data_IF_242829427865
#
_entry.id   IF_242829427865
#
_cell.length_a   1.000
_cell.length_b   1.000
_cell.length_c   1.000
_cell.angle_alpha   90.00
_cell.angle_beta   90.00
_cell.angle_gamma   90.00
#
_symmetry.space_group_name_H-M   'P 1'
#
loop_
_entity.id
_entity.type
_entity.pdbx_description
1 polymer ?
#
# COMPACT_ATOMS: atom_id res chain seq x y z
N UNK A 1 -39.76 -72.24 21.15
CA UNK A 1 -38.65 -70.46 21.61
C UNK A 1 -37.76 -70.63 22.72
N UNK A 2 -36.47 -70.33 21.98
CA UNK A 2 -35.49 -69.30 22.60
C UNK A 2 -34.22 -68.67 21.65
N UNK A 3 -34.46 -67.83 21.11
CA UNK A 3 -33.10 -67.08 20.39
C UNK A 3 -32.18 -66.64 21.00
N UNK A 4 -31.16 -66.74 20.75
CA UNK A 4 -29.86 -66.23 21.18
C UNK A 4 -29.59 -65.08 20.49
N UNK A 5 -28.80 -64.35 21.93
CA UNK A 5 -28.82 -62.88 21.13
C UNK A 5 -26.95 -62.87 22.01
N UNK A 6 -26.03 -62.11 21.25
CA UNK A 6 -24.74 -62.34 22.09
C UNK A 6 -24.50 -60.55 21.70
N UNK A 7 -23.83 -60.54 23.11
CA UNK A 7 -23.78 -59.02 23.88
C UNK A 7 -22.33 -58.39 22.63
N UNK A 8 -22.48 -57.69 22.10
CA UNK A 8 -21.64 -57.00 21.30
C UNK A 8 -20.99 -55.51 22.00
N UNK A 9 -20.02 -55.27 23.22
CA UNK A 9 -19.57 -54.02 24.14
C UNK A 9 -18.95 -53.32 22.70
N UNK A 10 -19.31 -52.45 22.58
CA UNK A 10 -18.73 -50.92 21.44
C UNK A 10 -18.23 -50.55 22.35
N UNK A 11 -16.80 -50.72 22.40
CA UNK A 11 -16.15 -49.32 23.01
C UNK A 11 -16.12 -47.73 21.98
N UNK A 12 -16.77 -47.09 22.38
CA UNK A 12 -16.63 -45.86 22.18
C UNK A 12 -15.29 -45.03 22.33
N UNK A 13 -14.04 -45.26 21.78
CA UNK A 13 -13.23 -44.09 21.72
C UNK A 13 -13.34 -42.79 21.39
N UNK A 14 -13.33 -41.92 22.30
CA UNK A 14 -13.76 -40.68 22.58
C UNK A 14 -12.91 -40.12 22.14
N UNK A 15 -12.33 -39.61 20.58
CA UNK A 15 -11.36 -38.98 20.34
C UNK A 15 -11.25 -37.58 20.75
N UNK A 16 -10.47 -37.28 21.82
CA UNK A 16 -10.66 -35.51 22.23
C UNK A 16 -9.43 -35.17 21.44
N UNK A 17 -10.06 -34.66 20.50
CA UNK A 17 -8.45 -33.10 19.80
C UNK A 17 -8.87 -32.28 20.68
N UNK A 18 -7.38 -31.92 20.98
CA UNK A 18 -7.30 -30.82 21.63
C UNK A 18 -7.82 -29.68 21.69
N UNK A 19 -8.63 -29.27 22.29
CA UNK A 19 -9.01 -27.78 22.36
C UNK A 19 -8.25 -27.16 22.11
N UNK A 20 -7.59 -26.25 21.53
CA UNK A 20 -7.01 -25.12 21.51
C UNK A 20 -7.76 -23.82 22.31
N UNK A 21 -6.89 -23.26 23.16
CA UNK A 21 -7.23 -22.63 24.17
C UNK A 21 -7.71 -21.21 23.40
N UNK A 22 -8.34 -20.95 22.71
CA UNK A 22 -8.69 -19.04 22.11
C UNK A 22 -7.91 -18.58 23.09
N UNK A 23 -6.77 -17.57 22.72
CA UNK A 23 -5.93 -17.07 23.43
C UNK A 23 -6.85 -15.91 24.09
N UNK A 24 -7.08 -16.08 25.84
CA UNK A 24 -7.76 -15.06 26.00
C UNK A 24 -7.04 -13.89 25.90
N UNK A 25 -7.63 -12.80 25.96
CA UNK A 25 -6.80 -11.65 25.59
C UNK A 25 -7.37 -10.80 26.79
N UNK A 26 -6.52 -10.03 27.11
CA UNK A 26 -5.81 -9.29 28.91
C UNK A 26 -7.13 -8.35 29.27
N UNK A 27 -7.48 -8.26 30.13
CA UNK A 27 -8.61 -7.51 30.38
C UNK A 27 -8.58 -6.27 29.64
N UNK A 28 -6.96 -5.37 30.28
CA UNK A 28 -6.80 -3.99 29.44
C UNK A 28 -7.35 -3.98 27.84
N UNK A 29 -7.36 -4.87 27.45
CA UNK A 29 -7.59 -4.84 26.07
C UNK A 29 -9.38 -4.53 26.03
N UNK A 30 -10.16 -4.96 26.50
CA UNK A 30 -11.64 -4.74 26.48
C UNK A 30 -11.72 -3.39 27.44
N UNK A 31 -10.73 -2.73 28.00
CA UNK A 31 -11.02 -1.26 28.44
C UNK A 31 -10.96 -0.46 27.23
N UNK A 32 -9.48 -0.73 26.60
CA UNK A 32 -9.51 0.01 25.51
C UNK A 32 -10.31 0.21 24.12
N UNK A 33 -10.85 -1.04 24.09
CA UNK A 33 -11.68 -1.17 23.21
C UNK A 33 -13.23 -0.86 22.96
N UNK A 34 -13.51 -0.25 24.41
CA UNK A 34 -14.57 0.14 25.06
C UNK A 34 -14.59 1.60 25.09
N UNK A 35 -13.66 2.07 24.45
CA UNK A 35 -13.40 3.49 24.44
C UNK A 35 -14.16 4.31 23.50
N UNK A 36 -14.97 5.62 24.92
CA UNK A 36 -16.12 6.46 24.20
C UNK A 36 -15.71 7.74 23.03
N UNK A 37 -14.94 7.30 22.54
CA UNK A 37 -13.85 7.66 21.26
C UNK A 37 -13.79 6.76 19.66
N UNK A 38 -14.11 5.68 20.17
CA UNK A 38 -14.31 4.65 19.08
C UNK A 38 -15.64 4.75 18.46
N UNK A 39 -16.85 5.16 18.59
CA UNK A 39 -18.02 5.56 17.76
C UNK A 39 -18.50 4.30 17.24
N UNK A 40 -18.86 2.90 17.85
CA UNK A 40 -19.36 2.17 17.55
C UNK A 40 -18.30 1.34 16.11
N UNK A 41 -17.43 1.02 17.09
CA UNK A 41 -16.38 0.40 15.70
C UNK A 41 -16.17 -1.02 15.11
N UNK A 42 -15.98 -0.95 13.93
CA UNK A 42 -15.99 -2.38 12.94
C UNK A 42 -14.37 -2.90 13.63
N UNK A 43 -14.58 -4.11 14.44
CA UNK A 43 -13.07 -4.17 14.91
C UNK A 43 -12.90 -6.14 14.46
N UNK A 44 -12.23 -6.55 14.08
CA UNK A 44 -11.96 -8.11 13.82
C UNK A 44 -10.09 -7.91 14.26
N UNK A 45 -10.07 -9.28 14.75
CA UNK A 45 -8.74 -9.63 15.81
C UNK A 45 -8.63 -11.59 15.27
N UNK A 46 -7.46 -11.78 14.01
CA UNK A 46 -7.24 -12.65 14.04
C UNK A 46 -5.89 -13.24 14.72
N UNK A 47 -5.56 -14.64 14.78
CA UNK A 47 -4.18 -15.35 14.74
C UNK A 47 -4.04 -15.48 13.16
N UNK A 48 -2.75 -15.02 13.37
CA UNK A 48 -2.48 -14.96 11.54
C UNK A 48 -1.96 -16.26 11.22
N UNK A 49 -1.90 -17.23 11.86
CA UNK A 49 -1.25 -18.52 11.83
C UNK A 49 -2.82 -19.12 11.19
N UNK A 50 -3.59 -19.74 12.75
CA UNK A 50 -4.50 -20.44 13.06
C UNK A 50 -5.67 -19.78 11.80
N UNK A 51 -5.93 -18.17 11.54
CA UNK A 51 -6.43 -18.06 11.11
C UNK A 51 -8.30 -17.86 11.76
N UNK A 52 -8.15 -18.17 12.88
CA UNK A 52 -9.18 -18.12 14.08
C UNK A 52 -9.20 -16.70 14.25
N UNK A 53 -10.86 -16.73 14.50
CA UNK A 53 -11.61 -15.09 15.20
C UNK A 53 -10.70 -15.07 16.36
N UNK A 54 -10.06 -14.75 17.41
CA UNK A 54 -9.60 -14.21 18.41
C UNK A 54 -10.81 -12.75 19.25
N UNK A 55 -11.19 -12.22 18.33
CA UNK A 55 -12.19 -11.40 19.12
C UNK A 55 -12.78 -10.23 17.74
N UNK A 56 -14.19 -10.00 17.57
CA UNK A 56 -14.96 -9.27 16.68
C UNK A 56 -16.19 -8.59 17.44
N UNK A 57 -16.38 -7.85 16.65
CA UNK A 57 -17.54 -6.78 16.91
C UNK A 57 -17.54 -5.66 15.81
N UNK A 58 -19.42 -5.97 15.36
CA UNK A 58 -19.87 -5.35 14.05
C UNK A 58 -18.76 -5.63 12.88
N UNK A 59 -17.81 -6.14 12.69
CA UNK A 59 -17.03 -6.28 11.61
C UNK A 59 -17.65 -6.27 10.23
N UNK A 60 -19.13 -6.99 10.14
CA UNK A 60 -19.40 -6.99 8.67
C UNK A 60 -20.37 -5.64 8.58
N UNK A 61 -20.31 -5.25 9.66
CA UNK A 61 -20.48 -3.64 9.37
C UNK A 61 -20.16 -2.73 8.21
N UNK A 62 -20.78 -2.47 7.29
CA UNK A 62 -20.15 -1.58 6.44
C UNK A 62 -19.53 -0.21 6.86
N UNK A 63 -18.57 0.31 6.66
CA UNK A 63 -18.15 1.32 7.34
C UNK A 63 -16.94 2.05 6.21
N UNK A 64 -16.94 3.99 6.22
CA UNK A 64 -16.03 4.34 5.72
C UNK A 64 -14.96 4.10 6.05
N UNK A 65 -13.73 3.46 5.33
CA UNK A 65 -12.80 3.19 5.73
C UNK A 65 -11.26 4.06 5.77
N UNK A 66 -11.76 5.41 5.57
CA UNK A 66 -10.80 6.44 5.15
C UNK A 66 -9.26 5.64 4.35
N UNK A 67 -7.80 5.84 4.63
CA UNK A 67 -6.88 5.07 3.45
C UNK A 67 -6.55 3.82 4.09
N UNK A 68 -7.36 3.37 5.22
CA UNK A 68 -7.23 1.88 5.01
C UNK A 68 -7.60 1.11 3.63
N UNK A 69 -8.52 1.97 2.93
CA UNK A 69 -8.64 1.58 1.58
C UNK A 69 -7.64 0.91 0.41
N UNK A 70 -6.63 2.06 1.02
CA UNK A 70 -5.39 1.95 -0.39
C UNK A 70 -4.75 0.68 0.17
N UNK A 71 -5.06 -0.31 1.10
CA UNK A 71 -4.19 -1.77 1.22
C UNK A 71 -5.18 -2.50 -0.35
N UNK A 72 -6.59 -2.12 -0.70
CA UNK A 72 -7.21 -3.06 -1.76
C UNK A 72 -6.54 -2.21 -3.32
N UNK A 73 -6.27 -1.08 -3.20
CA UNK A 73 -5.53 -0.54 -4.39
C UNK A 73 -4.26 -1.13 -4.88
N UNK A 74 -3.57 -0.56 -3.30
CA UNK A 74 -1.65 -1.59 -3.36
C UNK A 74 -2.04 -3.10 -4.15
N UNK A 75 -3.18 -4.00 -3.21
CA UNK A 75 -3.14 -5.00 -3.75
C UNK A 75 -3.62 -5.43 -5.06
N UNK A 76 -4.35 -4.90 -5.95
CA UNK A 76 -4.93 -4.96 -6.84
C UNK A 76 -3.92 -4.25 -8.29
N UNK A 77 -3.25 -3.59 -8.07
CA UNK A 77 -2.16 -2.91 -8.73
C UNK A 77 -1.13 -4.30 -8.90
N UNK A 78 -0.27 -4.66 -7.61
CA UNK A 78 0.51 -5.79 -7.74
C UNK A 78 0.19 -7.44 -7.93
N UNK A 79 -1.35 -7.22 -8.21
CA UNK A 79 -1.66 -8.50 -8.55
C UNK A 79 -1.86 -7.99 -10.46
N UNK A 80 -1.75 -7.04 -10.50
CA UNK A 80 -1.94 -7.02 -11.99
C UNK A 80 -0.35 -6.46 -12.94
N UNK A 81 0.73 -5.89 -12.01
CA UNK A 81 1.48 -5.47 -12.88
C UNK A 81 2.88 -6.37 -11.92
N UNK A 82 4.17 -6.63 -12.18
CA UNK A 82 5.01 -6.98 -11.79
C UNK A 82 5.70 -5.68 -10.71
N UNK A 83 6.36 -6.03 -9.49
CA UNK A 83 6.64 -4.51 -8.22
C UNK A 83 8.17 -4.25 -9.18
N UNK A 84 8.89 -4.91 -10.38
CA UNK A 84 9.93 -4.23 -10.85
C UNK A 84 9.41 -3.58 -12.10
N UNK A 85 8.20 -3.07 -12.09
CA UNK A 85 7.52 -2.33 -13.65
C UNK A 85 7.92 -1.30 -13.11
N UNK A 86 8.55 -0.51 -14.45
CA UNK A 86 8.85 0.52 -14.88
C UNK A 86 7.87 1.27 -15.54
N UNK A 87 7.89 2.47 -16.06
CA UNK A 87 6.83 3.31 -17.44
C UNK A 87 8.00 4.47 -17.38
N UNK A 88 8.04 4.60 -19.01
CA UNK A 88 8.46 5.10 -19.76
C UNK A 88 7.25 6.06 -20.66
N UNK A 89 8.34 7.47 -20.66
CA UNK A 89 7.49 8.67 -21.14
C UNK A 89 8.52 8.84 -22.34
N UNK A 90 8.15 8.94 -23.02
CA UNK A 90 9.47 9.85 -24.36
C UNK A 90 9.04 10.87 -25.09
N UNK A 91 9.65 11.56 -25.64
CA UNK A 91 9.40 13.09 -26.35
C UNK A 91 10.10 12.47 -28.42
N UNK A 92 9.22 12.63 -28.98
CA UNK A 92 9.55 12.39 -30.36
C UNK A 92 9.47 13.34 -31.79
N UNK A 93 10.01 13.18 -32.38
CA UNK A 93 9.65 14.53 -33.89
C UNK A 93 8.73 13.96 -34.45
N UNK A 94 8.27 14.88 -35.62
CA UNK A 94 7.09 14.90 -36.60
C UNK A 94 7.64 15.03 -37.90
N UNK A 95 7.28 14.64 -39.20
CA UNK A 95 7.18 15.29 -40.11
C UNK A 95 7.01 16.99 -40.20
N UNK A 96 6.28 17.77 -39.18
CA UNK A 96 5.85 18.90 -38.98
C UNK A 96 6.77 19.32 -37.94
N UNK A 97 7.95 20.47 -38.93
CA UNK A 97 8.72 21.07 -37.91
C UNK A 97 8.02 22.06 -37.08
N UNK A 98 8.43 21.72 -35.72
CA UNK A 98 8.07 22.33 -35.11
C UNK A 98 6.56 21.63 -34.12
N UNK A 99 6.60 20.38 -34.50
CA UNK A 99 5.64 19.57 -33.76
C UNK A 99 6.38 18.53 -33.59
N UNK A 100 5.85 18.16 -32.21
CA UNK A 100 6.50 16.87 -30.99
C UNK A 100 5.44 16.07 -30.58
N UNK A 101 5.42 14.91 -30.65
CA UNK A 101 5.18 14.11 -29.44
C UNK A 101 5.16 13.48 -28.14
N UNK A 102 4.86 13.63 -27.17
CA UNK A 102 4.75 13.14 -26.23
C UNK A 102 4.68 11.73 -26.22
N UNK A 103 4.68 10.53 -25.92
CA UNK A 103 4.13 9.05 -25.54
C UNK A 103 4.29 8.50 -24.70
N UNK A 104 3.83 8.19 -23.39
CA UNK A 104 4.02 7.76 -22.56
C UNK A 104 2.94 6.24 -22.06
N UNK A 105 3.35 5.34 -20.93
CA UNK A 105 3.14 4.46 -20.30
C UNK A 105 1.75 5.02 -19.85
N UNK A 106 1.07 5.37 -19.16
CA UNK A 106 0.16 6.39 -18.12
C UNK A 106 1.35 6.27 -16.59
N UNK A 107 2.52 6.72 -17.02
CA UNK A 107 3.11 6.87 -15.38
C UNK A 107 2.72 7.55 -14.34
N UNK A 108 2.12 6.59 -13.57
CA UNK A 108 1.16 7.11 -12.29
C UNK A 108 2.35 8.31 -11.42
N UNK A 109 3.45 8.39 -11.38
CA UNK A 109 4.20 9.05 -10.57
C UNK A 109 5.16 10.01 -11.27
N UNK A 110 5.10 10.42 -12.50
CA UNK A 110 5.64 11.60 -13.05
C UNK A 110 5.92 12.58 -12.47
N UNK A 111 6.73 13.56 -12.42
CA UNK A 111 6.62 15.29 -12.00
C UNK A 111 7.13 16.21 -12.40
N UNK A 112 6.28 17.30 -12.62
CA UNK A 112 7.11 18.54 -12.91
C UNK A 112 7.84 19.53 -11.71
N UNK A 113 8.17 18.90 -10.36
CA UNK A 113 8.96 19.95 -9.05
C UNK A 113 10.13 18.67 -9.34
N UNK A 114 11.05 19.50 -9.37
CA UNK A 114 12.75 19.18 -9.13
C UNK A 114 12.61 18.66 -7.99
N UNK A 115 12.51 19.23 -6.35
CA UNK A 115 12.37 18.53 -5.79
C UNK A 115 11.94 17.59 -5.01
N UNK A 116 10.90 17.05 -6.20
CA UNK A 116 9.97 15.67 -5.70
C UNK A 116 10.62 14.52 -6.84
N UNK A 117 11.32 15.19 -7.97
CA UNK A 117 12.18 14.00 -8.83
C UNK A 117 13.76 14.13 -8.21
N UNK A 118 14.10 14.78 -7.52
CA UNK A 118 15.84 14.48 -6.82
C UNK A 118 15.56 13.50 -5.51
N UNK A 119 14.05 14.15 -4.50
CA UNK A 119 14.18 13.26 -3.30
C UNK A 119 13.28 11.61 -3.44
N UNK A 120 13.16 11.40 -4.74
CA UNK A 120 12.50 10.08 -4.89
C UNK A 120 13.42 9.61 -6.26
N UNK A 121 14.19 10.23 -7.19
CA UNK A 121 14.55 9.79 -8.14
C UNK A 121 12.94 9.53 -9.48
N UNK A 122 12.13 10.23 -9.30
CA UNK A 122 10.97 10.80 -10.30
C UNK A 122 11.26 10.73 -11.63
N UNK A 123 10.57 10.31 -12.76
CA UNK A 123 10.48 10.81 -14.03
C UNK A 123 10.19 11.93 -13.85
N UNK A 124 11.00 13.05 -14.82
CA UNK A 124 10.80 14.60 -15.11
C UNK A 124 10.26 14.96 -15.92
N UNK A 125 8.97 15.49 -16.50
CA UNK A 125 8.11 15.47 -17.57
C UNK A 125 8.77 16.86 -18.04
N UNK A 126 9.58 18.13 -17.65
CA UNK A 126 10.00 19.07 -18.27
C UNK A 126 11.44 18.98 -18.83
N UNK A 127 11.92 17.62 -18.42
CA UNK A 127 13.44 17.14 -19.19
C UNK A 127 13.09 17.12 -20.78
N UNK A 128 11.62 16.24 -20.87
CA UNK A 128 11.36 16.06 -22.61
C UNK A 128 11.13 17.29 -22.95
N UNK A 129 9.85 18.11 -22.59
CA UNK A 129 9.85 19.49 -23.32
C UNK A 129 10.74 20.32 -23.24
N UNK A 130 12.19 20.48 -22.61
CA UNK A 130 13.26 20.80 -22.84
C UNK A 130 14.11 20.21 -24.13
N UNK A 131 14.25 19.18 -24.09
CA UNK A 131 14.82 18.69 -25.55
C UNK A 131 14.25 18.56 -26.63
N UNK A 132 12.72 19.42 -26.91
CA UNK A 132 12.37 19.38 -27.97
C UNK A 132 12.98 20.71 -28.10
N UNK A 133 12.68 22.15 -27.21
CA UNK A 133 13.64 23.32 -27.81
C UNK A 133 14.86 23.29 -27.83
N UNK A 134 15.79 22.26 -27.78
CA UNK A 134 16.71 21.54 -27.99
C UNK A 134 17.58 21.23 -29.26
N UNK A 135 16.64 19.97 -29.68
CA UNK A 135 16.63 19.85 -30.97
C UNK A 135 16.57 20.51 -31.97
N UNK A 136 15.91 22.21 -31.72
CA UNK A 136 15.93 23.12 -32.89
C UNK A 136 15.64 24.92 -32.14
N UNK A 137 16.94 25.01 -32.13
CA UNK A 137 17.25 26.30 -31.36
C UNK A 137 16.78 27.41 -31.58
N UNK A 138 16.40 27.40 -33.02
CA UNK A 138 15.27 28.38 -33.81
C UNK A 138 13.98 28.35 -33.39
N UNK A 139 13.70 27.42 -32.85
CA UNK A 139 12.03 27.10 -32.11
C UNK A 139 11.56 28.37 -31.17
N UNK A 140 11.08 28.99 -31.62
CA UNK A 140 10.37 30.26 -30.69
C UNK A 140 9.23 29.50 -29.69
N UNK A 141 8.58 28.65 -30.66
CA UNK A 141 7.50 28.56 -30.29
C UNK A 141 7.29 27.00 -30.68
N UNK A 142 6.33 25.79 -29.73
CA UNK A 142 6.27 24.40 -30.23
C UNK A 142 4.89 24.00 -30.05
N UNK A 143 4.68 22.91 -30.89
CA UNK A 143 3.17 21.89 -30.47
C UNK A 143 3.38 20.76 -29.90
N UNK A 144 2.76 20.29 -28.91
CA UNK A 144 3.04 19.01 -28.18
C UNK A 144 1.76 18.37 -28.47
N UNK A 145 1.81 17.03 -29.10
CA UNK A 145 0.62 16.37 -29.00
C UNK A 145 0.88 15.32 -28.09
N UNK A 146 0.19 14.55 -27.36
CA UNK A 146 0.33 13.92 -26.36
C UNK A 146 -0.80 12.47 -26.01
N UNK A 147 -0.52 11.18 -26.13
CA UNK A 147 -0.72 10.09 -25.37
C UNK A 147 -0.13 9.69 -24.40
N UNK A 148 -1.26 8.70 -23.23
CA UNK A 148 -0.49 7.85 -22.37
C UNK A 148 -0.05 9.07 -21.24
N UNK A 149 -0.38 10.22 -20.96
CA UNK A 149 0.11 10.83 -19.67
C UNK A 149 -1.26 11.68 -19.29
N UNK A 150 -1.13 12.00 -18.06
CA UNK A 150 -2.38 12.79 -17.50
C UNK A 150 -2.09 13.84 -17.77
N UNK A 151 -3.74 14.68 -17.60
CA UNK A 151 -3.58 15.97 -18.42
C UNK A 151 -3.10 16.96 -17.15
N UNK A 152 -3.33 16.87 -15.92
CA UNK A 152 -2.57 17.26 -14.42
C UNK A 152 -0.74 16.71 -14.58
N UNK A 153 -0.69 16.19 -15.56
CA UNK A 153 1.28 16.24 -15.35
C UNK A 153 1.28 17.25 -16.40
N UNK A 154 0.67 17.36 -17.62
CA UNK A 154 0.49 18.31 -18.75
C UNK A 154 0.43 20.15 -18.41
N UNK A 155 -0.57 19.98 -17.41
CA UNK A 155 -1.00 21.17 -16.68
C UNK A 155 0.76 21.80 -15.58
N UNK A 156 0.78 20.36 -14.69
CA UNK A 156 2.09 21.05 -14.14
C UNK A 156 3.10 20.82 -14.97
N UNK A 157 3.87 20.91 -15.86
CA UNK A 157 5.35 20.91 -16.79
C UNK A 157 4.42 22.70 -17.09
N UNK A 158 3.78 22.26 -17.50
CA UNK A 158 3.38 23.99 -18.48
C UNK A 158 3.57 25.32 -17.51
N UNK A 159 2.83 24.75 -15.89
CA UNK A 159 3.57 25.75 -14.99
C UNK A 159 4.60 25.84 -14.30
N UNK A 160 5.71 24.71 -14.62
CA UNK A 160 7.09 24.48 -14.17
C UNK A 160 7.59 25.23 -14.99
N UNK A 161 7.70 25.39 -16.61
CA UNK A 161 8.43 25.76 -17.87
C UNK A 161 8.51 27.45 -18.01
N UNK A 162 7.46 28.01 -16.59
CA UNK A 162 7.25 29.22 -16.56
C UNK A 162 6.74 29.77 -18.13
N UNK A 163 6.58 31.51 -18.13
CA UNK A 163 6.35 32.16 -19.84
C UNK A 163 7.54 31.86 -20.60
N UNK A 164 8.73 31.23 -20.37
CA UNK A 164 9.88 31.32 -21.05
C UNK A 164 9.35 30.05 -22.75
N UNK A 165 8.86 29.18 -22.40
CA UNK A 165 8.63 28.23 -23.90
C UNK A 165 6.93 28.57 -24.16
N UNK A 166 6.84 28.69 -25.53
CA UNK A 166 5.41 29.27 -25.93
C UNK A 166 5.43 27.27 -26.31
N UNK A 167 4.10 27.03 -25.87
CA UNK A 167 3.88 25.07 -25.72
C UNK A 167 2.24 25.55 -25.83
N UNK A 168 1.72 24.79 -26.96
CA UNK A 168 0.37 24.67 -27.52
C UNK A 168 0.51 22.98 -27.21
N UNK A 169 -0.19 22.75 -26.13
CA UNK A 169 -1.07 21.47 -25.84
C UNK A 169 -1.66 20.78 -26.58
N UNK A 170 -1.82 19.58 -27.22
CA UNK A 170 -2.83 19.06 -28.00
C UNK A 170 -2.86 17.05 -27.32
N UNK A 171 -4.03 16.66 -26.61
CA UNK A 171 -4.45 15.40 -26.32
C UNK A 171 -4.71 14.84 -27.46
N UNK A 172 -3.89 13.92 -27.83
CA UNK A 172 -3.96 12.95 -29.20
C UNK A 172 -5.75 12.21 -29.14
N UNK A 173 -6.31 12.40 -30.49
CA UNK A 173 -7.29 11.60 -30.18
C UNK A 173 -7.39 9.99 -30.09
N UNK A 174 -7.79 8.66 -29.67
CA UNK A 174 -7.86 8.32 -29.04
C UNK A 174 -7.87 7.09 -30.17
N UNK A 175 -8.88 7.42 -31.32
CA UNK A 175 -8.37 7.06 -32.75
C UNK A 175 -7.29 6.47 -33.53
N UNK A 176 -6.71 7.58 -33.35
CA UNK A 176 -5.32 7.55 -33.61
C UNK A 176 -4.27 6.81 -33.37
N UNK A 177 -3.27 6.50 -33.84
CA UNK A 177 -1.98 5.53 -34.17
C UNK A 177 -0.85 6.18 -33.51
N UNK A 178 -0.32 5.90 -32.52
CA UNK A 178 0.91 7.43 -31.91
C UNK A 178 2.29 7.25 -33.43
N UNK A 179 2.44 5.89 -34.07
CA UNK A 179 3.31 5.32 -34.65
C UNK A 179 3.66 6.69 -36.18
N UNK A 180 1.68 6.62 -36.56
CA UNK A 180 1.84 7.25 -37.77
C UNK A 180 2.09 8.86 -37.73
N UNK A 181 2.74 8.96 -36.38
CA UNK A 181 2.36 10.47 -36.08
C UNK A 181 4.37 11.05 -35.54
N UNK A 182 4.94 9.95 -35.78
CA UNK A 182 6.04 10.07 -35.39
C UNK A 182 7.07 9.43 -36.02
N UNK A 183 8.68 10.30 -36.30
CA UNK A 183 9.69 10.09 -36.57
C UNK A 183 10.83 9.53 -36.38
N UNK A 184 11.88 10.39 -34.80
CA UNK A 184 12.96 10.22 -34.26
C UNK A 184 12.32 10.10 -33.03
N UNK A 185 12.75 9.38 -32.06
CA UNK A 185 12.49 9.48 -30.50
C UNK A 185 14.23 10.19 -30.72
N UNK A 186 13.37 11.50 -29.58
CA UNK A 186 15.01 12.45 -29.28
C UNK A 186 15.42 12.08 -27.59
N UNK A 187 14.46 11.83 -26.53
CA UNK A 187 14.65 11.23 -25.02
C UNK A 187 13.73 10.39 -24.71
N UNK A 188 13.93 10.12 -23.66
CA UNK A 188 12.73 9.14 -22.82
C UNK A 188 12.96 9.23 -21.30
N UNK A 189 12.18 9.46 -20.68
CA UNK A 189 12.13 9.26 -18.92
C UNK A 189 11.46 7.95 -18.61
N UNK A 190 12.12 7.58 -17.65
CA UNK A 190 11.76 6.22 -16.62
C UNK A 190 11.44 6.59 -15.57
N UNK A 191 10.30 5.96 -14.96
CA UNK A 191 10.00 5.86 -13.38
C UNK A 191 10.90 5.08 -12.55
N UNK A 192 10.63 5.09 -11.47
CA UNK A 192 10.96 3.92 -10.61
C UNK A 192 10.20 3.44 -10.66
N UNK A 193 10.68 1.44 -9.86
CA UNK A 193 9.73 0.64 -10.19
C UNK A 193 8.49 0.88 -9.06
N UNK A 194 7.51 0.17 -9.75
CA UNK A 194 6.49 -0.44 -9.09
C UNK A 194 6.23 -0.34 -7.68
N UNK A 195 7.26 -1.19 -7.31
CA UNK A 195 7.49 -1.61 -5.61
C UNK A 195 7.76 0.05 -4.80
N UNK A 196 8.95 0.89 -5.52
CA UNK A 196 9.29 2.02 -4.93
C UNK A 196 7.87 2.91 -4.87
N UNK A 197 6.61 3.04 -5.48
CA UNK A 197 5.51 3.75 -6.03
C UNK A 197 4.36 3.16 -4.54
N UNK A 198 4.37 1.51 -4.61
CA UNK A 198 2.82 1.34 -3.47
C UNK A 198 4.42 1.91 -2.04
N UNK A 199 5.48 1.68 -2.07
CA UNK A 199 5.93 1.88 -0.85
C UNK A 199 5.83 3.29 -0.06
N UNK A 200 6.01 4.05 -1.19
CA UNK A 200 5.48 5.49 -0.90
C UNK A 200 4.37 5.89 -0.62
N UNK A 201 3.10 5.35 -1.10
CA UNK A 201 1.49 5.40 -1.64
C UNK A 201 1.47 4.77 0.35
N UNK A 202 1.86 3.85 0.62
CA UNK A 202 1.55 3.75 1.89
C UNK A 202 2.30 4.15 3.21
N UNK A 203 3.89 4.17 2.95
CA UNK A 203 4.02 5.04 3.92
C UNK A 203 3.76 6.54 4.57
N UNK A 204 3.29 7.16 3.14
CA UNK A 204 2.91 8.45 3.31
C UNK A 204 1.57 8.74 2.92
N UNK A 205 0.82 7.88 2.22
CA UNK A 205 -0.37 7.58 2.30
C UNK A 205 -0.97 8.83 1.09
N UNK A 206 0.03 8.50 0.20
CA UNK A 206 -0.25 9.56 -0.83
C UNK A 206 -1.24 9.73 -1.65
N UNK A 207 -2.39 9.94 -1.56
CA UNK A 207 -4.06 10.00 -2.46
C UNK A 207 -3.57 9.88 -3.92
N UNK A 208 -2.83 11.05 -4.65
CA UNK A 208 -2.79 10.94 -5.79
C UNK A 208 -2.18 9.77 -6.36
N UNK A 209 -1.67 9.51 -5.67
CA UNK A 209 -0.36 8.41 -6.31
C UNK A 209 -1.50 7.10 -6.02
N UNK A 210 -1.86 6.72 -5.01
CA UNK A 210 -3.14 5.73 -5.23
C UNK A 210 -3.95 5.97 -5.78
N UNK A 211 -4.77 6.85 -5.70
CA UNK A 211 -5.63 7.05 -7.20
C UNK A 211 -5.16 6.70 -8.68
N UNK A 212 -3.72 6.81 -8.52
CA UNK A 212 -3.39 6.55 -9.91
C UNK A 212 -3.43 5.13 -10.35
N UNK A 213 -2.56 4.40 -9.14
CA UNK A 213 -2.31 3.07 -9.06
C UNK A 213 -3.37 2.60 -9.44
N UNK A 214 -4.71 2.94 -8.26
CA UNK A 214 -5.74 2.45 -8.79
C UNK A 214 -6.06 2.21 -10.49
N UNK A 215 -6.51 3.42 -10.82
CA UNK A 215 -6.74 3.21 -11.99
C UNK A 215 -6.50 3.19 -13.44
N UNK A 216 -4.70 2.99 -13.08
CA UNK A 216 -3.42 2.08 -13.69
C UNK A 216 -4.28 0.56 -13.87
N UNK A 217 -4.19 -0.12 -12.44
CA UNK A 217 -4.83 -1.32 -12.31
C UNK A 217 -6.11 -1.52 -13.06
N UNK A 218 -7.03 -0.68 -13.05
CA UNK A 218 -8.21 -0.69 -13.53
C UNK A 218 -8.41 -0.60 -14.93
N UNK A 219 -7.82 0.53 -15.80
CA UNK A 219 -7.16 0.45 -17.27
C UNK A 219 -6.38 -1.03 -18.11
N UNK A 220 -5.25 -1.60 -16.95
CA UNK A 220 -4.59 -2.50 -17.18
C UNK A 220 -5.55 -4.10 -17.68
N UNK A 221 -6.65 -3.61 -16.29
CA UNK A 221 -7.74 -4.90 -16.26
C UNK A 221 -8.89 -4.83 -17.59
N UNK A 222 -8.47 -3.69 -18.71
CA UNK A 222 -9.81 -3.44 -19.86
C UNK A 222 -10.87 -3.20 -19.03
N UNK A 223 -11.17 -2.50 -18.02
CA UNK A 223 -12.07 -1.94 -17.29
C UNK A 223 -12.18 -0.38 -17.57
N UNK A 224 -13.43 0.76 -17.58
CA UNK A 224 -13.30 1.77 -17.96
C UNK A 224 -12.81 2.61 -16.41
N UNK A 225 -12.54 3.39 -17.27
CA UNK A 225 -11.29 4.48 -16.35
C UNK A 225 -12.43 5.20 -15.85
N UNK A 226 -13.13 5.20 -15.16
CA UNK A 226 -14.61 5.72 -14.09
C UNK A 226 -14.12 5.41 -12.54
N UNK A 227 -15.52 5.61 -11.72
CA UNK A 227 -15.41 5.16 -10.86
C UNK A 227 -16.26 3.83 -11.21
N UNK A 228 -17.14 4.07 -11.41
CA UNK A 228 -17.45 2.46 -11.99
C UNK A 228 -16.89 1.16 -12.23
N UNK A 229 -15.72 1.53 -13.03
CA UNK A 229 -15.05 0.38 -13.58
C UNK A 229 -13.51 0.25 -12.44
N UNK A 230 -13.27 1.25 -11.81
CA UNK A 230 -12.63 1.14 -10.60
C UNK A 230 -13.06 0.14 -9.62
N UNK A 231 -14.61 0.49 -9.46
CA UNK A 231 -15.36 -0.42 -8.09
C UNK A 231 -15.31 -1.46 -8.40
N UNK A 232 -15.82 -1.54 -10.38
CA UNK A 232 -16.32 -3.33 -10.53
C UNK A 232 -14.63 -3.97 -10.62
N UNK A 233 -13.66 -3.57 -10.87
CA UNK A 233 -12.29 -4.05 -11.40
C UNK A 233 -11.68 -4.34 -9.13
N UNK A 234 -11.78 -3.69 -8.38
CA UNK A 234 -11.84 -4.33 -7.21
C UNK A 234 -12.57 -5.05 -7.04
N UNK A 235 -14.03 -5.18 -7.14
CA UNK A 235 -14.74 -6.31 -6.74
C UNK A 235 -14.01 -7.84 -7.59
N UNK A 236 -13.94 -7.83 -8.51
CA UNK A 236 -13.20 -8.85 -9.27
C UNK A 236 -11.77 -9.13 -8.66
N UNK A 237 -11.16 -8.11 -8.30
CA UNK A 237 -9.51 -8.50 -7.61
C UNK A 237 -9.25 -9.31 -6.78
N UNK A 238 -10.30 -8.23 -5.94
CA UNK A 238 -10.67 -8.76 -4.62
C UNK A 238 -11.24 -10.60 -4.30
N UNK A 239 -12.08 -10.51 -4.89
CA UNK A 239 -13.37 -11.68 -4.83
C UNK A 239 -12.10 -12.94 -5.56
N UNK A 240 -10.96 -12.60 -6.74
CA UNK A 240 -10.53 -13.45 -7.59
C UNK A 240 -9.46 -14.20 -6.18
N UNK A 241 -9.06 -13.43 -5.03
CA UNK A 241 -8.42 -13.71 -4.24
C UNK A 241 -8.98 -14.80 -2.93
N UNK A 242 -9.95 -15.02 -3.24
CA UNK A 242 -11.06 -15.77 -2.34
C UNK A 242 -11.47 -14.68 -1.23
N UNK A 243 -11.51 -13.19 -1.14
CA UNK A 243 -12.26 -11.97 -0.39
C UNK A 243 -13.81 -11.90 -0.36
N UNK A 244 -14.19 -11.95 0.83
CA UNK A 244 -15.44 -11.47 0.51
C UNK A 244 -15.60 -9.98 0.48
N UNK A 245 -16.33 -9.34 -0.57
CA UNK A 245 -16.32 -8.32 -0.98
C UNK A 245 -18.23 -8.03 -0.83
N UNK A 246 -18.56 -8.72 0.19
CA UNK A 246 -20.27 -8.35 -0.01
C UNK A 246 -20.35 -6.92 0.74
N UNK A 247 -21.27 -6.42 -0.49
CA UNK A 247 -21.87 -4.86 0.00
C UNK A 247 -20.75 -3.91 -0.08
N UNK A 248 -19.39 -4.18 -0.40
CA UNK A 248 -18.46 -3.41 -0.65
C UNK A 248 -18.77 -2.13 -1.76
N UNK A 249 -18.30 -1.11 -1.76
CA UNK A 249 -18.74 -0.25 -2.65
C UNK A 249 -17.58 0.81 -2.46
N UNK A 250 -16.84 1.17 -3.52
CA UNK A 250 -15.65 2.24 -3.89
C UNK A 250 -16.10 3.03 -4.51
N UNK A 251 -15.82 4.61 -4.59
CA UNK A 251 -15.94 5.46 -5.21
C UNK A 251 -14.38 6.22 -5.40
N UNK A 252 -13.56 5.82 -4.84
CA UNK A 252 -12.20 6.17 -5.29
C UNK A 252 -10.84 5.13 -4.70
N UNK A 253 -10.08 4.78 -5.09
CA UNK A 253 -8.79 3.88 -4.64
C UNK A 253 -8.13 4.68 -3.68
N UNK A 254 -8.42 6.11 -2.93
CA UNK A 254 -7.52 6.62 -2.16
C UNK A 254 -8.38 6.32 -0.52
N UNK A 255 -9.67 6.22 -0.54
CA UNK A 255 -10.50 6.61 0.56
C UNK A 255 -10.81 7.95 0.84
N UNK A 256 -10.32 8.85 0.24
CA UNK A 256 -10.96 9.96 0.62
C UNK A 256 -12.23 10.30 0.00
N UNK A 257 -13.05 9.78 -0.58
CA UNK A 257 -14.73 9.69 -0.96
C UNK A 257 -15.52 9.45 0.52
N UNK A 258 -16.66 10.11 0.89
CA UNK A 258 -16.94 9.81 2.02
C UNK A 258 -18.36 8.46 1.28
N UNK A 259 -18.29 8.40 0.23
CA UNK A 259 -19.03 7.04 -0.39
C UNK A 259 -18.28 5.67 -0.09
N UNK A 260 -17.50 5.68 0.07
CA UNK A 260 -16.62 4.33 0.04
C UNK A 260 -17.16 3.72 1.32
N UNK A 261 -17.45 2.54 0.63
CA UNK A 261 -17.81 1.16 2.37
C UNK A 261 -17.06 0.08 1.80
N UNK A 262 -16.66 -0.46 3.35
CA UNK A 262 -16.15 -1.58 3.12
C UNK A 262 -16.33 -2.68 4.53
N UNK A 263 -16.53 -3.88 4.83
CA UNK A 263 -16.20 -4.25 6.18
C UNK A 263 -14.98 -4.57 7.28
N UNK A 264 -15.02 -4.78 8.07
CA UNK A 264 -13.77 -5.30 8.91
C UNK A 264 -13.16 -6.90 8.16
N UNK A 265 -14.14 -7.44 8.18
CA UNK A 265 -14.09 -8.82 7.48
C UNK A 265 -13.39 -8.81 6.04
N UNK A 266 -13.97 -7.62 5.47
CA UNK A 266 -13.26 -7.93 3.58
C UNK A 266 -11.82 -7.35 4.08
N UNK A 267 -11.43 -6.21 4.75
CA UNK A 267 -10.37 -5.82 5.07
C UNK A 267 -9.41 -6.62 5.76
N UNK A 268 -9.48 -7.54 6.49
CA UNK A 268 -8.80 -8.79 7.47
C UNK A 268 -8.52 -9.91 6.31
N UNK A 269 -9.75 -10.04 6.22
CA UNK A 269 -9.50 -11.62 4.89
C UNK A 269 -8.10 -11.29 4.10
N UNK A 270 -8.43 -9.91 2.85
CA UNK A 270 -7.25 -8.87 2.07
C UNK A 270 -6.00 -8.89 2.88
N UNK A 271 -5.85 -8.73 4.21
CA UNK A 271 -4.16 -8.77 4.74
C UNK A 271 -4.05 -10.57 5.31
N UNK A 272 -4.74 -11.16 5.29
CA UNK A 272 -4.84 -12.96 5.33
C UNK A 272 -3.67 -12.98 3.86
N UNK A 273 -4.30 -12.37 2.59
CA UNK A 273 -3.98 -12.51 1.45
C UNK A 273 -2.45 -12.07 1.12
N UNK A 274 -2.47 -10.43 1.84
CA UNK A 274 -1.60 -9.64 1.64
C UNK A 274 -0.31 -10.55 2.73
N UNK A 275 -0.36 -10.97 3.35
CA UNK A 275 0.67 -11.60 4.07
C UNK A 275 0.80 -13.26 3.55
N UNK A 276 0.29 -13.74 2.46
CA UNK A 276 0.60 -15.10 2.42
C UNK A 276 0.74 -15.24 0.49
N UNK A 277 0.11 -14.52 0.09
CA UNK A 277 -0.07 -14.72 -1.71
C UNK A 277 1.96 -14.01 -2.04
N UNK A 278 2.61 -14.33 -2.72
CA UNK A 278 4.10 -13.81 -3.13
C UNK A 278 3.69 -12.66 -3.88
N UNK A 279 3.17 -12.54 -4.75
CA UNK A 279 2.66 -11.32 -5.31
C UNK A 279 2.15 -9.93 -4.23
N UNK A 280 1.83 -10.28 -3.38
CA UNK A 280 1.60 -9.27 -2.75
C UNK A 280 2.03 -8.97 -1.73
N UNK A 281 3.14 -9.77 -1.07
CA UNK A 281 4.96 -9.38 -0.39
C UNK A 281 5.34 -7.63 -0.55
N UNK A 282 5.19 -7.55 -1.41
CA UNK A 282 5.26 -6.01 -2.06
C UNK A 282 4.49 -4.51 -0.90
N UNK A 283 3.30 -5.52 -1.18
CA UNK A 283 2.23 -4.59 -0.12
C UNK A 283 2.64 -4.58 1.68
N UNK A 284 2.66 -5.96 1.75
CA UNK A 284 3.15 -6.21 3.38
C UNK A 284 4.55 -5.31 3.32
N UNK A 285 5.74 -5.22 2.52
CA UNK A 285 6.31 -5.10 2.89
C UNK A 285 6.80 -3.57 3.53
N UNK A 286 5.79 -2.61 2.46
CA UNK A 286 5.50 -1.17 2.35
C UNK A 286 4.50 -0.63 3.68
N UNK A 287 4.18 -1.36 4.27
CA UNK A 287 3.08 -0.68 5.41
C UNK A 287 4.19 0.05 6.35
N UNK A 288 3.81 1.26 6.99
CA UNK A 288 4.33 2.08 8.31
C UNK A 288 4.39 0.69 9.43
N UNK A 289 5.92 0.89 10.36
CA UNK A 289 5.41 0.33 11.24
C UNK A 289 5.80 1.16 12.78
N UNK A 290 4.74 1.12 13.59
CA UNK A 290 4.88 1.58 14.67
C UNK A 290 5.55 2.09 15.56
N UNK A 291 5.99 3.22 15.30
CA UNK A 291 7.27 4.37 16.40
C UNK A 291 8.26 4.90 15.92
N UNK A 292 8.52 3.80 14.28
CA UNK A 292 9.82 4.08 13.65
C UNK A 292 9.20 4.41 11.94
N UNK A 293 8.36 4.17 11.32
CA UNK A 293 8.07 4.87 9.90
C UNK A 293 6.93 5.28 9.63
N UNK A 294 6.58 6.11 8.41
CA UNK A 294 5.97 6.43 7.59
C UNK A 294 4.73 7.57 8.89
N UNK A 295 3.02 7.07 8.29
CA UNK A 295 2.50 7.70 9.00
C UNK A 295 2.27 7.16 10.95
N UNK A 296 2.84 6.06 10.86
CA UNK A 296 3.28 5.72 12.36
C UNK A 296 4.59 6.31 12.91
N UNK A 297 5.36 6.93 12.41
CA UNK A 297 6.42 7.29 13.07
C UNK A 297 6.10 7.89 14.56
N UNK A 298 5.33 8.51 14.56
CA UNK A 298 5.21 9.17 15.96
C UNK A 298 4.27 8.64 17.22
N UNK A 299 3.74 7.71 16.74
CA UNK A 299 2.99 6.60 17.16
C UNK A 299 3.38 5.80 18.34
N UNK A 300 2.91 5.50 19.07
CA UNK A 300 3.08 4.37 20.16
C UNK A 300 4.06 4.70 21.28
N UNK A 301 4.96 5.87 20.64
CA UNK A 301 6.31 6.03 21.89
C UNK A 301 5.15 7.00 23.42
N UNK A 302 4.27 7.41 23.61
CA UNK A 302 3.43 7.39 24.81
C UNK A 302 2.10 7.10 24.96
N UNK A 303 1.46 6.16 23.88
CA UNK A 303 0.24 5.35 24.59
C UNK A 303 0.72 4.34 24.58
N UNK A 304 1.60 3.66 24.45
CA UNK A 304 2.25 1.94 24.27
C UNK A 304 3.51 2.30 23.88
N UNK A 305 4.60 2.22 24.97
CA UNK A 305 6.32 2.19 24.53
C UNK A 305 6.34 0.40 23.81
N UNK A 306 5.89 -0.09 24.47
CA UNK A 306 6.31 -1.50 24.19
C UNK A 306 5.89 -2.09 22.96
N UNK A 307 5.20 -0.96 22.10
CA UNK A 307 4.30 -1.85 20.97
C UNK A 307 5.20 -1.02 19.47
N UNK A 308 6.40 -0.11 20.04
CA UNK A 308 7.08 0.32 18.98
C UNK A 308 7.62 -1.28 18.27
N UNK A 309 7.82 -0.59 16.85
CA UNK A 309 8.57 -1.55 15.98
C UNK A 309 7.84 -2.94 16.37
N UNK A 310 6.46 -3.07 16.47
CA UNK A 310 5.69 -4.38 16.58
C UNK A 310 4.27 -4.47 15.93
N UNK A 311 4.24 -3.21 15.42
CA UNK A 311 2.24 -2.55 15.03
C UNK A 311 3.31 -2.48 13.20
N UNK A 312 2.87 -3.32 12.44
CA UNK A 312 2.68 -2.76 11.22
C UNK A 312 1.53 -2.88 10.28
N UNK A 313 0.97 -1.48 10.26
CA UNK A 313 0.14 -1.16 10.10
C UNK A 313 -0.46 -0.01 8.95
N UNK A 314 -1.69 0.04 8.23
CA UNK A 314 -1.95 1.19 7.68
C UNK A 314 -2.82 2.07 8.23
N UNK A 315 -2.60 3.68 8.27
CA UNK A 315 -3.28 4.08 9.11
C UNK A 315 -4.78 4.79 8.04
N UNK A 316 -5.59 5.34 8.57
CA UNK A 316 -6.56 5.87 8.40
C UNK A 316 -7.47 6.96 8.35
N UNK A 317 -7.83 7.85 8.60
CA UNK A 317 -8.24 9.35 8.81
C UNK A 317 -9.30 10.03 8.23
N UNK A 318 -10.45 10.41 7.75
CA UNK A 318 -11.10 11.46 7.76
C UNK A 318 -11.64 12.48 8.21
N UNK A 319 -12.66 13.42 7.82
CA UNK A 319 -13.33 13.97 8.97
C UNK A 319 -14.10 13.54 10.21
N UNK A 320 -14.51 11.79 9.89
CA UNK A 320 -15.42 11.30 10.82
C UNK A 320 -15.08 9.38 11.09
N UNK A 321 -13.83 9.28 10.49
CA UNK A 321 -13.16 8.33 10.40
C UNK A 321 -12.00 8.12 10.95
N UNK A 322 -11.98 7.27 12.10
CA UNK A 322 -10.13 6.99 12.04
C UNK A 322 -10.00 5.16 11.72
N UNK A 323 -9.27 4.97 11.45
CA UNK A 323 -8.83 3.60 11.03
C UNK A 323 -7.70 2.83 11.05
N UNK A 324 -6.88 1.60 11.48
CA UNK A 324 -5.77 1.02 11.49
C UNK A 324 -6.01 -0.44 11.16
N UNK A 325 -5.38 -1.00 10.14
CA UNK A 325 -5.46 -2.29 9.76
C UNK A 325 -4.23 -2.79 9.71
N UNK A 326 -3.83 -3.34 9.99
CA UNK A 326 -2.84 -4.37 9.64
C UNK A 326 -2.13 -5.88 10.22
N UNK A 327 -0.68 -5.67 10.80
CA UNK A 327 -0.14 -7.04 11.78
C UNK A 327 0.19 -6.17 12.83
N UNK A 328 0.53 -7.20 14.23
CA UNK A 328 0.79 -6.97 15.76
C UNK A 328 1.53 -8.38 15.90
N UNK A 329 2.68 -8.17 15.98
CA UNK A 329 3.43 -9.24 16.49
C UNK A 329 3.51 -9.48 18.12
N UNK A 330 2.85 -10.37 18.51
CA UNK A 330 2.64 -10.79 19.21
C UNK A 330 3.72 -12.21 20.11
N UNK A 331 5.04 -11.85 20.31
CA UNK A 331 6.17 -13.21 20.64
C UNK A 331 6.03 -13.96 19.24
N UNK A 332 6.10 -15.05 19.22
CA UNK A 332 6.10 -16.04 18.10
C UNK A 332 4.71 -16.04 17.16
N UNK A 333 3.86 -15.12 17.38
CA UNK A 333 2.49 -14.90 16.90
C UNK A 333 2.40 -13.98 15.90
N UNK A 334 1.63 -13.10 15.04
CA UNK A 334 1.45 -12.11 14.63
C UNK A 334 0.11 -12.47 14.56
N UNK A 335 -0.55 -11.74 15.16
CA UNK A 335 -2.20 -10.99 14.75
C UNK A 335 -2.61 -9.94 13.54
N UNK A 336 -3.10 -10.55 12.38
CA UNK A 336 -3.94 -9.72 12.04
C UNK A 336 -5.40 -8.91 12.34
N UNK A 337 -5.01 -7.49 12.37
CA UNK A 337 -6.23 -6.84 12.64
C UNK A 337 -6.43 -6.08 11.89
N UNK A 338 -8.45 -5.78 12.24
CA UNK A 338 -8.83 -4.00 11.63
C UNK A 338 -9.63 -3.62 12.64
N UNK A 339 -9.70 -2.10 12.78
CA UNK A 339 -10.35 -1.19 13.47
C UNK A 339 -11.08 -0.28 12.65
N UNK A 340 -11.64 0.19 12.33
CA UNK A 340 -12.74 0.94 11.07
C UNK A 340 -13.78 1.99 12.61
N UNK A 341 -13.10 2.76 12.98
CA UNK A 341 -14.27 3.75 13.79
C UNK A 341 -14.89 4.77 13.09
N UNK A 342 -16.18 4.46 12.45
CA UNK A 342 -16.93 5.09 11.75
C UNK A 342 -17.46 6.49 12.69
N UNK A 343 -18.05 7.76 12.07
CA UNK A 343 -18.95 8.78 12.74
C UNK A 343 -17.91 9.55 14.15
N UNK A 344 -16.37 9.07 14.35
CA UNK A 344 -15.78 9.63 15.15
C UNK A 344 -15.88 11.32 15.26
N UNK A 345 -15.71 12.16 16.58
CA UNK A 345 -15.72 13.18 16.44
C UNK A 345 -14.79 14.33 16.07
N UNK A 346 -15.15 15.25 15.62
CA UNK A 346 -14.60 16.20 14.31
C UNK A 346 -13.09 16.21 14.81
N UNK A 347 -12.73 16.82 15.95
CA UNK A 347 -11.97 18.08 16.71
C UNK A 347 -10.49 17.06 16.70
N UNK A 348 -9.58 17.14 16.53
CA UNK A 348 -8.20 16.95 16.26
C UNK A 348 -7.86 15.87 18.04
N UNK A 349 -8.73 16.74 18.99
CA UNK A 349 -8.54 16.08 20.37
C UNK A 349 -9.28 14.70 20.48
N UNK A 350 -10.10 14.69 19.72
CA UNK A 350 -11.23 13.29 19.53
C UNK A 350 -10.71 12.45 18.99
N UNK A 351 -10.08 12.80 17.67
CA UNK A 351 -9.26 11.98 16.79
C UNK A 351 -8.17 11.36 17.02
N UNK A 352 -7.30 12.12 17.81
CA UNK A 352 -5.98 11.51 18.79
C UNK A 352 -6.41 10.57 19.85
N UNK A 353 -7.82 11.03 20.55
CA UNK A 353 -8.02 9.93 21.35
C UNK A 353 -8.72 8.96 20.81
N UNK A 354 -9.53 8.59 20.33
CA UNK A 354 -9.63 7.60 19.21
C UNK A 354 -7.90 6.36 19.03
N UNK A 355 -7.52 7.41 17.82
CA UNK A 355 -6.46 6.81 17.33
C UNK A 355 -5.37 5.88 19.03
N UNK A 356 -5.26 6.97 20.04
CA UNK A 356 -4.56 6.76 21.55
C UNK A 356 -5.01 5.53 22.04
N UNK A 357 -6.35 5.05 21.68
CA UNK A 357 -7.41 4.29 22.36
C UNK A 357 -7.09 2.99 21.42
N UNK A 358 -6.70 3.08 20.05
CA UNK A 358 -6.43 1.81 19.18
C UNK A 358 -5.04 1.60 19.55
N UNK A 359 -4.14 2.38 19.62
CA UNK A 359 -2.80 2.27 20.31
C UNK A 359 -2.40 1.57 21.28
N UNK A 360 -3.00 2.34 22.50
CA UNK A 360 -2.90 1.54 24.16
C UNK A 360 -3.77 -0.55 23.84
N UNK A 361 -4.74 -0.44 22.97
CA UNK A 361 -5.71 -1.69 23.24
C UNK A 361 -4.93 -2.60 22.56
N UNK A 362 -4.27 -2.22 21.02
CA UNK A 362 -2.94 -2.83 20.54
C UNK A 362 -1.67 -3.46 21.49
N UNK A 363 -1.02 -2.29 22.20
CA UNK A 363 0.05 -1.94 23.04
C UNK A 363 -0.09 -3.47 24.14
N UNK A 364 -1.53 -3.82 24.50
CA UNK A 364 -2.28 -4.72 25.38
C UNK A 364 -1.54 -6.28 25.26
N UNK A 365 -1.32 -6.71 23.83
CA UNK A 365 -1.40 -7.96 23.13
C UNK A 365 -0.28 -7.94 21.89
N UNK A 366 1.02 -7.30 21.74
CA UNK A 366 1.93 -7.27 21.23
C UNK A 366 2.89 -7.33 22.20
N UNK A 367 4.03 -8.32 22.07
CA UNK A 367 4.96 -8.81 22.89
C UNK A 367 6.19 -8.79 21.94
N UNK A 368 7.63 -8.10 21.94
CA UNK A 368 8.96 -9.03 21.15
C UNK A 368 9.03 -10.20 20.97
N UNK A 369 9.26 -10.53 19.57
CA UNK A 369 9.83 -12.02 19.48
C UNK A 369 10.53 -12.16 19.91
N UNK A 370 10.67 -13.83 20.54
CA UNK A 370 11.89 -14.43 21.48
C UNK A 370 12.37 -15.06 20.75
N UNK A 371 14.17 -13.52 20.69
CA UNK A 371 15.15 -14.09 19.96
C UNK A 371 15.65 -14.94 20.98
N UNK A 372 16.33 -16.46 20.35
CA UNK A 372 16.76 -17.52 21.16
C UNK A 372 18.23 -16.58 21.09
N UNK A 373 19.23 -17.26 21.94
CA UNK A 373 20.56 -15.99 22.28
C UNK A 373 21.43 -16.86 21.35
N UNK A 374 22.03 -15.66 20.06
CA UNK A 374 22.91 -15.89 19.14
C UNK A 374 23.78 -16.88 20.65
N UNK A 375 23.94 -18.32 19.79
CA UNK A 375 25.93 -18.47 20.80
C UNK A 375 26.58 -17.88 20.00
N UNK A 376 27.35 -17.05 20.42
CA UNK A 376 28.46 -16.82 20.28
C UNK A 376 29.70 -17.68 19.77
N UNK A 377 29.83 -18.49 18.93
CA UNK A 377 30.96 -19.05 18.71
C UNK A 377 32.42 -17.93 19.07
N UNK A 378 32.84 -17.89 19.97
CA UNK A 378 34.60 -17.84 20.62
C UNK A 378 35.30 -18.64 19.42
N UNK A 379 35.46 -18.39 18.52
CA UNK A 379 36.65 -18.83 17.37
C UNK A 379 37.78 -18.30 17.86
N UNK A 380 38.68 -18.82 18.00
CA UNK A 380 40.13 -18.03 18.92
C UNK A 380 40.68 -17.94 17.40
N UNK A 381 40.91 -16.49 17.25
CA UNK A 381 41.91 -16.08 16.39
C UNK A 381 43.70 -17.01 16.18
N UNK A 382 43.77 -17.62 15.49
CA UNK A 382 44.98 -18.10 14.98
C UNK A 382 45.62 -16.82 14.23
N UNK A 383 46.34 -16.33 15.32
CA UNK A 383 47.80 -15.20 15.10
C UNK A 383 49.11 -16.00 14.37
N UNK A 384 48.61 -15.85 12.85
CA UNK A 384 50.34 -15.82 11.83
C UNK A 384 51.08 -14.86 12.00
N UNK A 385 52.41 -15.23 12.30
CA UNK A 385 53.34 -14.29 12.79
C UNK A 385 53.61 -13.83 10.87
N UNK A 386 53.69 -12.12 10.91
CA UNK A 386 53.94 -11.54 9.63
C UNK A 386 55.79 -11.55 10.24
N UNK A 387 56.32 -11.86 9.23
CA UNK A 387 57.55 -11.09 8.88
C UNK A 387 57.72 -9.93 8.95
N UNK A 388 58.81 -9.51 10.06
CA UNK A 388 59.26 -8.50 9.87
C UNK A 388 60.51 -8.50 9.17
N UNK A 389 60.65 -7.70 8.16
CA UNK A 389 61.48 -6.97 7.18
C UNK A 389 62.06 -5.36 8.04
N UNK A 390 63.16 -5.72 8.44
CA UNK A 390 64.07 -4.44 8.73
C UNK A 390 64.64 -3.84 8.06
N UNK A 391 64.46 -2.37 8.01
CA UNK A 391 65.13 -1.40 7.08
C UNK A 391 66.04 -0.59 8.11
N UNK A 392 67.18 -0.54 8.51
CA UNK A 392 67.84 -0.03 8.59
C UNK A 392 69.14 0.38 8.43
N UNK A 393 69.46 0.78 7.67
CA UNK A 393 71.37 1.90 7.43
C UNK A 393 72.56 0.79 7.98
N UNK A 394 73.29 0.81 7.25
CA UNK A 394 74.86 1.14 7.05
C UNK A 394 75.13 0.71 5.23
#
# INVERSE_FOLDING_TARGET
>A
MKKLSAFIAILLFINIQPVHAVDALPQPFFKYLGSKYLADPGIILLDGTTKEIVYESGAEVLRAPASVLKLTSAAAVAMTLDASTTFKTAIYKTEKRGVFVIWGENDPWITSNAKYRDANKRAYMPTLIKAAFASDKKLKKITLIYKGVNNSDIYYAKKALKRRASVAYKPLSKDIEVESLITEKITEVESPPLSKMIKFALLYSDNVLTQRLAMLATGRNGYSLNKTGLNEMMHEKLSSLGVDVTGMHLDDGSGLSGGNRISAVTVSQLLLKIRSEPKLKVVYDALPVGGESGTLIGRYHSTAPQAVGLVKAKTGSTRHTVSLAGFATSGEKEYVFVVIADHVGRTKRIQNAARSAIDRMLGTITKPAIVAPSTVENNPIAVSPQLLTDTSKS
#
